data_IF_263546773616
#
_entry.id   IF_263546773616
#
_cell.length_a   1.000
_cell.length_b   1.000
_cell.length_c   1.000
_cell.angle_alpha   90.00
_cell.angle_beta   90.00
_cell.angle_gamma   90.00
#
_symmetry.space_group_name_H-M   'P 1'
#
loop_
_entity.id
_entity.type
_entity.pdbx_description
1 polymer ?
#
# COMPACT_ATOMS: atom_id res chain seq x y z
N UNK A 1 -55.95 -5.17 36.28
CA UNK A 1 -55.37 -5.31 35.15
C UNK A 1 -54.61 -6.85 35.02
N UNK A 2 -54.36 -7.62 35.84
CA UNK A 2 -54.18 -9.37 35.48
C UNK A 2 -55.08 -9.50 35.19
N UNK A 3 -56.33 -9.76 35.68
CA UNK A 3 -57.01 -10.83 35.15
C UNK A 3 -57.94 -10.44 33.34
N UNK A 4 -57.72 -9.43 32.78
CA UNK A 4 -57.70 -8.69 31.50
C UNK A 4 -56.97 -9.17 30.73
N UNK A 5 -55.36 -9.14 31.10
CA UNK A 5 -54.44 -9.64 30.15
C UNK A 5 -54.83 -11.38 30.22
N UNK A 6 -55.00 -11.68 31.25
CA UNK A 6 -55.41 -13.54 31.27
C UNK A 6 -56.61 -13.86 30.42
N UNK A 7 -57.21 -12.72 30.86
CA UNK A 7 -58.66 -12.89 29.36
C UNK A 7 -57.72 -13.38 27.66
N UNK A 8 -57.36 -12.16 27.68
CA UNK A 8 -56.63 -11.54 26.20
C UNK A 8 -55.91 -12.54 25.78
N UNK A 9 -54.87 -12.98 26.21
CA UNK A 9 -54.09 -14.24 26.08
C UNK A 9 -55.03 -15.47 26.08
N UNK A 10 -56.07 -16.22 26.74
CA UNK A 10 -56.76 -17.43 26.60
C UNK A 10 -57.43 -16.68 25.26
N UNK A 11 -57.78 -15.68 24.78
CA UNK A 11 -58.64 -15.68 23.64
C UNK A 11 -58.35 -15.82 22.79
N UNK A 12 -56.78 -15.21 22.69
CA UNK A 12 -55.79 -15.08 21.26
C UNK A 12 -54.81 -16.19 20.90
N UNK A 13 -54.89 -17.32 22.07
CA UNK A 13 -54.99 -19.00 22.38
C UNK A 13 -55.66 -19.83 21.42
N UNK A 14 -57.02 -19.32 22.00
CA UNK A 14 -57.96 -20.13 21.54
C UNK A 14 -58.52 -19.87 19.93
N UNK A 15 -58.00 -18.93 19.22
CA UNK A 15 -57.76 -18.41 17.89
C UNK A 15 -56.79 -18.72 16.79
N UNK A 16 -55.93 -18.80 17.58
CA UNK A 16 -54.62 -19.08 17.39
C UNK A 16 -54.59 -20.99 17.21
N UNK A 17 -54.24 -21.48 18.24
CA UNK A 17 -54.21 -23.06 18.75
C UNK A 17 -54.71 -23.71 17.24
N UNK A 18 -56.28 -23.35 16.74
CA UNK A 18 -56.32 -24.40 15.51
C UNK A 18 -55.83 -24.21 14.62
N UNK A 19 -55.31 -22.67 14.26
CA UNK A 19 -54.36 -22.35 13.16
C UNK A 19 -53.07 -23.03 13.37
N UNK A 20 -52.54 -23.31 14.35
CA UNK A 20 -51.26 -23.78 14.65
C UNK A 20 -51.32 -25.25 14.60
N UNK A 21 -52.31 -25.98 14.92
CA UNK A 21 -52.57 -27.64 14.74
C UNK A 21 -52.99 -27.45 13.69
N UNK A 22 -53.62 -26.74 12.65
CA UNK A 22 -53.46 -27.52 11.14
C UNK A 22 -51.82 -27.23 10.22
N UNK A 23 -51.07 -26.36 10.95
CA UNK A 23 -49.79 -25.77 10.52
C UNK A 23 -49.11 -26.96 10.80
N UNK A 24 -49.17 -27.81 11.97
CA UNK A 24 -48.28 -28.61 12.42
C UNK A 24 -48.74 -30.21 12.04
N UNK A 25 -50.21 -30.19 11.87
CA UNK A 25 -50.66 -31.43 11.10
C UNK A 25 -50.10 -31.25 9.71
N UNK A 26 -49.83 -30.65 8.68
CA UNK A 26 -49.72 -30.26 7.24
C UNK A 26 -48.15 -30.16 7.38
N UNK A 27 -47.27 -29.67 8.44
CA UNK A 27 -45.73 -30.38 8.41
C UNK A 27 -45.53 -31.74 9.02
N UNK A 28 -46.45 -32.28 9.97
CA UNK A 28 -46.20 -33.40 9.93
C UNK A 28 -45.93 -34.57 8.98
N UNK A 29 -44.70 -35.62 9.55
CA UNK A 29 -44.05 -36.41 8.34
C UNK A 29 -44.37 -37.59 7.80
N UNK A 30 -45.79 -37.40 8.45
CA UNK A 30 -46.81 -38.67 8.22
C UNK A 30 -48.08 -38.07 7.03
N UNK A 31 -48.27 -36.94 7.34
CA UNK A 31 -48.94 -36.25 6.24
C UNK A 31 -48.30 -35.88 4.64
N UNK A 32 -47.04 -35.36 5.03
CA UNK A 32 -46.65 -35.00 3.96
C UNK A 32 -46.03 -36.30 2.92
N UNK A 33 -45.30 -37.46 3.92
CA UNK A 33 -45.64 -38.99 3.22
C UNK A 33 -46.83 -39.29 2.40
N UNK A 34 -47.50 -39.63 2.71
CA UNK A 34 -48.79 -40.07 2.67
C UNK A 34 -49.89 -39.50 2.07
N UNK A 35 -50.31 -37.95 2.04
CA UNK A 35 -50.96 -37.44 1.19
C UNK A 35 -50.62 -35.74 0.25
N UNK A 36 -49.85 -35.63 0.92
CA UNK A 36 -49.20 -34.23 0.11
C UNK A 36 -48.01 -34.83 -1.29
N UNK A 37 -47.37 -35.77 -0.80
CA UNK A 37 -46.57 -36.27 -1.57
C UNK A 37 -47.28 -36.69 -3.01
N UNK A 38 -48.31 -37.94 -2.30
CA UNK A 38 -49.48 -38.77 -3.18
C UNK A 38 -49.78 -37.45 -4.47
N UNK A 39 -50.71 -36.16 -3.96
CA UNK A 39 -51.34 -35.14 -4.21
C UNK A 39 -50.20 -34.37 -5.68
N UNK A 40 -49.39 -34.25 -5.06
CA UNK A 40 -48.05 -34.07 -5.54
C UNK A 40 -47.61 -34.90 -6.76
N UNK A 41 -47.36 -36.00 -6.76
CA UNK A 41 -47.23 -36.54 -7.84
C UNK A 41 -48.37 -37.44 -8.74
N UNK A 42 -49.37 -36.62 -8.02
CA UNK A 42 -50.88 -36.98 -8.95
C UNK A 42 -50.61 -35.50 -10.14
N UNK A 43 -50.32 -34.28 -9.19
CA UNK A 43 -50.73 -33.11 -10.43
C UNK A 43 -49.23 -33.34 -10.87
N UNK A 44 -48.40 -33.56 -10.96
CA UNK A 44 -47.27 -33.67 -11.64
C UNK A 44 -47.47 -34.57 -12.91
N UNK A 45 -47.87 -36.13 -12.40
CA UNK A 45 -48.23 -37.03 -12.98
C UNK A 45 -49.45 -36.79 -14.67
N UNK A 46 -50.60 -35.62 -13.78
CA UNK A 46 -51.52 -34.61 -15.19
C UNK A 46 -50.65 -33.97 -15.19
N UNK A 47 -49.64 -33.44 -14.85
CA UNK A 47 -49.21 -32.52 -15.78
C UNK A 47 -47.86 -32.72 -17.14
N UNK A 48 -47.56 -33.93 -16.58
CA UNK A 48 -46.47 -34.67 -17.33
C UNK A 48 -47.15 -35.40 -18.51
N UNK A 49 -48.37 -35.79 -18.56
CA UNK A 49 -49.38 -36.38 -19.37
C UNK A 49 -49.04 -35.84 -20.55
N UNK A 50 -48.26 -36.22 -21.44
CA UNK A 50 -48.08 -35.59 -22.45
C UNK A 50 -48.85 -36.13 -23.62
N UNK A 51 -49.69 -36.41 -23.60
CA UNK A 51 -51.02 -37.20 -24.91
C UNK A 51 -51.90 -35.61 -25.11
N UNK A 52 -51.82 -34.80 -25.54
CA UNK A 52 -52.66 -34.14 -25.95
C UNK A 52 -53.83 -34.63 -27.15
N UNK A 53 -54.93 -34.59 -26.47
CA UNK A 53 -55.74 -34.90 -27.75
C UNK A 53 -56.42 -34.44 -28.93
N UNK A 54 -55.93 -33.08 -29.14
CA UNK A 54 -56.07 -31.97 -30.09
C UNK A 54 -54.99 -31.13 -30.68
N UNK A 55 -54.84 -30.81 -32.18
CA UNK A 55 -53.46 -29.64 -32.29
C UNK A 55 -53.96 -28.69 -31.76
N UNK A 56 -54.64 -28.37 -31.86
CA UNK A 56 -54.79 -26.45 -30.78
C UNK A 56 -54.06 -26.81 -29.26
N UNK A 57 -53.80 -28.05 -28.67
CA UNK A 57 -53.11 -28.20 -27.34
C UNK A 57 -51.44 -28.38 -27.95
N UNK A 58 -50.87 -27.56 -28.75
CA UNK A 58 -49.51 -27.74 -29.32
C UNK A 58 -49.47 -26.46 -29.71
N UNK A 59 -48.31 -25.64 -29.14
CA UNK A 59 -47.18 -24.66 -29.87
C UNK A 59 -46.55 -24.82 -30.64
N UNK A 60 -46.85 -24.53 -32.24
CA UNK A 60 -45.43 -24.48 -33.26
C UNK A 60 -44.35 -23.70 -32.86
N UNK A 61 -43.06 -24.18 -32.35
CA UNK A 61 -42.38 -23.74 -32.03
C UNK A 61 -40.87 -24.56 -33.82
N UNK A 62 -41.14 -23.24 -33.99
CA UNK A 62 -39.87 -23.95 -35.56
C UNK A 62 -40.86 -25.07 -36.50
N UNK A 63 -39.75 -26.07 -35.79
CA UNK A 63 -39.93 -27.98 -36.79
C UNK A 63 -40.76 -28.22 -36.05
N UNK A 64 -41.03 -27.91 -34.59
CA UNK A 64 -41.53 -29.07 -33.56
C UNK A 64 -43.05 -28.35 -33.04
N UNK A 65 -43.51 -29.38 -32.58
CA UNK A 65 -44.90 -29.42 -32.12
C UNK A 65 -45.08 -29.53 -30.37
N UNK A 66 -45.01 -28.65 -29.49
CA UNK A 66 -44.39 -29.00 -28.19
C UNK A 66 -46.02 -28.50 -27.37
N UNK A 67 -45.86 -29.81 -26.81
CA UNK A 67 -47.31 -29.42 -25.96
C UNK A 67 -47.86 -28.39 -24.59
N UNK A 68 -48.56 -27.23 -25.13
CA UNK A 68 -48.98 -26.30 -24.26
C UNK A 68 -48.69 -26.74 -22.62
N UNK A 69 -48.96 -27.88 -22.26
CA UNK A 69 -48.46 -28.47 -20.86
C UNK A 69 -47.22 -28.46 -20.39
N UNK A 70 -46.24 -29.02 -21.45
CA UNK A 70 -44.97 -29.14 -20.98
C UNK A 70 -44.20 -27.64 -21.24
N UNK A 71 -44.85 -26.52 -22.08
CA UNK A 71 -44.17 -25.42 -21.95
C UNK A 71 -44.75 -24.49 -20.58
N UNK A 72 -45.77 -24.90 -20.43
CA UNK A 72 -46.05 -24.44 -18.70
C UNK A 72 -44.92 -25.13 -17.70
N UNK A 73 -45.01 -26.38 -17.71
CA UNK A 73 -44.30 -27.59 -17.03
C UNK A 73 -42.60 -27.04 -16.49
N UNK A 74 -42.34 -26.72 -17.80
CA UNK A 74 -41.08 -25.83 -18.52
C UNK A 74 -40.86 -23.91 -18.12
N UNK A 75 -41.86 -23.74 -18.11
CA UNK A 75 -41.95 -22.18 -17.40
C UNK A 75 -41.33 -22.12 -15.81
N UNK A 76 -42.67 -22.96 -15.67
CA UNK A 76 -43.16 -22.68 -14.01
C UNK A 76 -41.48 -23.64 -13.40
N UNK A 77 -40.78 -24.78 -14.21
CA UNK A 77 -40.10 -25.50 -13.64
C UNK A 77 -38.26 -24.36 -13.36
N UNK A 78 -38.57 -23.54 -15.11
CA UNK A 78 -37.47 -22.70 -14.80
C UNK A 78 -37.54 -21.75 -13.86
N UNK A 79 -38.51 -20.86 -13.57
CA UNK A 79 -39.05 -20.10 -12.72
C UNK A 79 -38.78 -20.14 -11.35
N UNK A 80 -39.60 -21.91 -10.81
CA UNK A 80 -38.73 -22.21 -9.57
C UNK A 80 -37.10 -22.70 -9.31
N UNK A 81 -36.67 -23.05 -10.42
CA UNK A 81 -35.46 -23.33 -10.16
C UNK A 81 -34.05 -22.04 -10.11
N UNK A 82 -34.84 -20.53 -10.85
CA UNK A 82 -34.48 -19.09 -10.74
C UNK A 82 -34.71 -19.14 -9.35
N UNK A 83 -35.76 -18.83 -8.98
CA UNK A 83 -36.42 -18.29 -7.31
C UNK A 83 -35.39 -19.77 -6.03
N UNK A 84 -35.29 -20.73 -6.54
CA UNK A 84 -34.44 -22.04 -5.69
C UNK A 84 -32.87 -21.06 -5.86
N UNK A 85 -32.53 -20.59 -7.04
CA UNK A 85 -30.92 -20.01 -6.96
C UNK A 85 -31.01 -18.62 -6.59
N UNK A 86 -32.08 -17.76 -6.97
CA UNK A 86 -31.38 -16.38 -6.47
C UNK A 86 -31.77 -16.89 -4.61
N UNK A 87 -33.11 -17.48 -4.31
CA UNK A 87 -33.21 -18.10 -2.70
C UNK A 87 -31.30 -18.58 -2.68
N UNK A 88 -30.99 -19.40 -2.89
CA UNK A 88 -29.07 -19.74 -2.62
C UNK A 88 -28.21 -18.73 -2.45
N UNK A 89 -28.67 -17.73 -3.58
CA UNK A 89 -27.74 -16.40 -3.48
C UNK A 89 -27.86 -15.92 -2.54
N UNK A 90 -29.38 -15.45 -2.16
CA UNK A 90 -29.28 -14.41 -1.49
C UNK A 90 -28.66 -15.08 0.15
N UNK A 91 -28.08 -13.73 0.64
CA UNK A 91 -27.41 -14.23 1.87
C UNK A 91 -28.29 -14.46 3.15
N UNK A 92 -27.79 -15.60 3.78
CA UNK A 92 -28.82 -16.14 4.96
C UNK A 92 -29.51 -15.30 5.21
N UNK A 93 -30.84 -14.56 5.38
CA UNK A 93 -31.14 -13.92 5.73
C UNK A 93 -32.02 -12.78 5.00
N UNK A 94 -32.36 -13.50 4.22
CA UNK A 94 -33.32 -12.11 3.46
C UNK A 94 -34.97 -12.51 3.85
N UNK A 95 -35.85 -11.60 4.64
CA UNK A 95 -35.43 -10.58 5.12
C UNK A 95 -35.64 -10.67 6.57
N UNK A 96 -34.37 -10.76 7.27
CA UNK A 96 -33.99 -10.95 8.80
C UNK A 96 -32.64 -11.15 9.12
N UNK A 97 -31.15 -11.22 8.60
CA UNK A 97 -30.43 -11.52 8.52
C UNK A 97 -30.06 -10.12 8.61
N UNK A 98 -29.82 -9.17 9.48
CA UNK A 98 -29.12 -8.27 9.86
C UNK A 98 -27.93 -8.54 10.46
N UNK A 99 -26.27 -8.02 10.09
CA UNK A 99 -25.29 -8.35 10.26
C UNK A 99 -24.99 -7.41 11.72
N UNK A 100 -24.08 -7.49 12.32
CA UNK A 100 -24.06 -6.87 13.72
C UNK A 100 -23.97 -5.50 13.40
N UNK A 101 -25.09 -4.97 14.14
CA UNK A 101 -25.91 -3.86 14.02
C UNK A 101 -26.80 -3.26 13.18
N UNK A 102 -27.29 -4.36 12.95
CA UNK A 102 -28.30 -4.12 11.74
C UNK A 102 -28.09 -3.86 10.45
N UNK A 103 -26.79 -3.56 10.02
CA UNK A 103 -26.76 -3.27 8.82
C UNK A 103 -26.94 -5.15 7.62
N UNK A 104 -27.54 -4.85 6.55
CA UNK A 104 -27.87 -5.84 5.80
C UNK A 104 -26.54 -6.37 5.26
N UNK A 105 -26.61 -7.67 4.82
CA UNK A 105 -25.44 -8.99 5.01
C UNK A 105 -25.36 -9.23 3.43
N UNK A 106 -24.21 -8.95 2.63
CA UNK A 106 -24.62 -9.89 1.16
C UNK A 106 -22.84 -10.93 0.90
N UNK A 107 -23.37 -11.53 -0.04
CA UNK A 107 -22.07 -12.64 -0.35
C UNK A 107 -20.98 -11.57 -1.43
N UNK A 108 -19.71 -11.91 -1.04
CA UNK A 108 -19.13 -10.91 -2.16
C UNK A 108 -19.28 -12.00 -3.50
N UNK A 109 -19.78 -11.09 -4.52
CA UNK A 109 -20.30 -11.32 -6.05
C UNK A 109 -21.40 -11.87 -5.78
N UNK A 110 -22.26 -11.45 -5.07
CA UNK A 110 -23.65 -11.55 -5.50
C UNK A 110 -24.53 -11.00 -6.30
N UNK A 111 -25.83 -11.90 -7.28
CA UNK A 111 -26.00 -10.72 -7.68
C UNK A 111 -27.30 -9.41 -7.15
N UNK A 112 -27.68 -9.46 -5.91
CA UNK A 112 -28.00 -8.68 -5.53
C UNK A 112 -27.46 -7.19 -4.49
N UNK A 113 -26.26 -7.85 -4.42
CA UNK A 113 -24.85 -7.21 -4.33
C UNK A 113 -24.71 -5.91 -5.69
N UNK A 114 -24.81 -6.39 -6.54
CA UNK A 114 -24.77 -5.20 -7.53
C UNK A 114 -25.85 -4.44 -7.79
N UNK A 115 -27.03 -4.85 -7.25
CA UNK A 115 -27.93 -3.23 -7.12
C UNK A 115 -28.02 -2.54 -6.23
N UNK A 116 -27.23 -3.03 -4.88
CA UNK A 116 -27.11 -2.67 -3.77
C UNK A 116 -26.59 -1.12 -3.81
N UNK A 117 -26.93 0.07 -2.99
CA UNK A 117 -26.49 1.41 -2.92
C UNK A 117 -26.81 1.13 -1.59
N UNK A 118 -25.89 2.04 -0.58
CA UNK A 118 -26.18 2.26 0.96
C UNK A 118 -25.08 1.43 1.95
N UNK A 119 -25.05 1.74 3.32
CA UNK A 119 -23.88 1.08 4.19
C UNK A 119 -24.39 -0.63 4.23
N UNK A 120 -23.17 -1.65 4.19
CA UNK A 120 -23.62 -3.02 3.69
C UNK A 120 -22.89 -3.43 4.50
N UNK A 121 -22.82 -5.03 4.55
CA UNK A 121 -21.33 -5.87 5.30
C UNK A 121 -21.41 -6.94 3.97
N UNK A 122 -20.36 -7.16 3.38
CA UNK A 122 -20.01 -7.82 3.30
C UNK A 122 -19.40 -9.06 3.03
N UNK A 123 -19.70 -10.83 3.32
CA UNK A 123 -19.31 -12.00 3.41
C UNK A 123 -18.36 -12.93 2.41
N UNK A 124 -17.08 -13.10 2.73
CA UNK A 124 -16.42 -13.59 1.67
C UNK A 124 -16.68 -15.04 1.52
N UNK A 125 -16.13 -15.70 0.48
CA UNK A 125 -16.73 -17.10 0.04
C UNK A 125 -16.31 -18.00 1.47
N UNK A 126 -15.50 -17.59 2.46
CA UNK A 126 -15.13 -18.64 3.59
C UNK A 126 -16.06 -18.36 4.70
N UNK A 127 -16.56 -17.14 4.22
CA UNK A 127 -17.53 -17.08 5.45
C UNK A 127 -17.15 -15.65 6.19
N UNK A 128 -16.03 -15.19 6.13
CA UNK A 128 -15.12 -13.95 7.37
C UNK A 128 -16.06 -13.01 6.69
N UNK A 129 -15.91 -11.78 7.21
CA UNK A 129 -16.65 -10.30 6.85
C UNK A 129 -15.45 -9.67 6.27
N UNK A 130 -15.57 -9.12 4.98
CA UNK A 130 -14.51 -8.73 4.05
C UNK A 130 -14.56 -7.49 4.06
N UNK A 131 -15.75 -6.69 4.20
CA UNK A 131 -16.20 -5.02 3.99
C UNK A 131 -17.45 -5.10 4.71
N UNK A 132 -16.99 -3.62 5.81
CA UNK A 132 -18.61 -3.08 6.02
C UNK A 132 -18.17 -1.36 5.72
N UNK A 133 -18.91 -1.18 5.01
CA UNK A 133 -19.42 0.64 5.07
C UNK A 133 -20.22 0.10 3.35
N UNK A 134 -19.69 1.76 3.12
CA UNK A 134 -20.68 2.25 1.53
C UNK A 134 -20.49 1.28 0.48
N UNK A 135 -21.97 1.32 -0.16
CA UNK A 135 -21.64 1.05 -1.65
C UNK A 135 -22.52 1.84 -2.48
N UNK A 136 -22.17 1.79 -3.76
CA UNK A 136 -22.73 2.15 -4.82
C UNK A 136 -23.06 0.86 -6.32
N UNK A 137 -23.80 1.06 -5.86
CA UNK A 137 -23.75 -0.68 -7.13
C UNK A 137 -23.14 -2.21 -7.07
N UNK A 138 -23.14 -1.89 -5.81
CA UNK A 138 -22.34 -3.15 -5.91
C UNK A 138 -20.54 -2.89 -5.23
N UNK A 139 -19.96 -1.81 -6.03
CA UNK A 139 -19.12 -1.56 -5.65
C UNK A 139 -18.61 -0.29 -4.67
N UNK A 140 -17.60 -0.75 -3.63
CA UNK A 140 -17.79 -0.03 -2.17
C UNK A 140 -16.89 1.46 -2.53
N UNK A 141 -18.07 2.58 -2.05
CA UNK A 141 -17.77 4.22 -2.12
C UNK A 141 -18.28 4.26 -1.29
N UNK A 142 -17.73 6.09 -0.97
CA UNK A 142 -18.11 6.35 0.57
C UNK A 142 -17.27 5.75 1.62
N UNK A 143 -17.47 5.83 3.00
CA UNK A 143 -16.64 5.41 4.04
C UNK A 143 -16.87 3.98 4.34
N UNK A 144 -15.43 3.31 4.08
CA UNK A 144 -15.84 1.59 4.69
C UNK A 144 -14.43 1.02 5.35
N UNK A 145 -14.96 0.19 5.78
CA UNK A 145 -13.89 -0.68 6.48
C UNK A 145 -12.96 -2.09 6.12
N UNK A 146 -12.49 -2.03 5.31
CA UNK A 146 -12.01 -3.56 4.60
C UNK A 146 -11.11 -4.54 5.91
N UNK A 147 -11.22 -5.64 5.97
CA UNK A 147 -10.69 -7.01 6.62
C UNK A 147 -10.31 -8.12 5.97
N UNK A 148 -8.89 -8.35 6.68
CA UNK A 148 -8.41 -9.69 5.99
C UNK A 148 -9.05 -10.71 6.22
N UNK A 149 -9.04 -12.38 5.90
CA UNK A 149 -9.54 -13.46 6.32
C UNK A 149 -9.49 -13.92 7.43
N UNK A 150 -8.22 -12.98 9.00
CA UNK A 150 -8.16 -13.16 10.17
C UNK A 150 -9.21 -12.91 10.80
N UNK A 151 -9.93 -11.86 10.11
CA UNK A 151 -10.51 -10.53 11.05
C UNK A 151 -9.81 -9.36 11.03
N UNK A 152 -8.65 -9.49 10.70
CA UNK A 152 -7.83 -8.03 11.10
C UNK A 152 -8.04 -6.93 10.15
N UNK A 153 -8.16 -5.96 10.74
CA UNK A 153 -8.85 -4.64 10.08
C UNK A 153 -7.87 -4.26 9.21
N UNK A 154 -8.00 -3.76 7.93
CA UNK A 154 -6.90 -4.23 6.54
C UNK A 154 -6.69 -2.45 6.37
N UNK A 155 -8.12 -2.01 6.09
CA UNK A 155 -8.10 -0.43 5.52
C UNK A 155 -9.20 0.02 6.23
N UNK A 156 -9.37 1.35 6.95
CA UNK A 156 -10.61 2.13 7.06
C UNK A 156 -10.26 3.72 6.23
N UNK A 157 -11.55 3.69 5.31
CA UNK A 157 -11.24 5.25 5.34
C UNK A 157 -12.42 5.21 3.76
N UNK A 158 -12.16 6.14 3.16
CA UNK A 158 -13.05 6.69 1.80
C UNK A 158 -12.47 5.95 0.83
N UNK A 159 -13.73 5.07 -0.05
CA UNK A 159 -13.77 4.69 -1.46
C UNK A 159 -14.31 5.08 -2.17
N UNK A 160 -13.81 5.08 -3.45
CA UNK A 160 -14.25 4.90 -4.60
C UNK A 160 -14.12 4.14 -5.83
N UNK A 161 -15.41 3.57 -6.30
CA UNK A 161 -14.90 1.97 -7.39
C UNK A 161 -14.60 1.08 -6.82
N UNK A 162 -13.96 1.01 -5.29
CA UNK A 162 -13.79 -0.25 -4.44
C UNK A 162 -12.36 -0.11 -4.83
N UNK A 163 -11.63 1.31 -4.83
CA UNK A 163 -10.36 1.66 -4.77
C UNK A 163 -10.17 2.11 -3.01
N UNK A 164 -9.33 2.42 -3.22
CA UNK A 164 -9.17 3.08 -1.80
C UNK A 164 -8.84 5.06 -2.51
N UNK A 165 -9.86 6.04 -1.81
CA UNK A 165 -9.26 6.87 -2.47
C UNK A 165 -10.15 8.10 -1.45
N UNK A 166 -9.34 9.33 -1.28
CA UNK A 166 -9.64 9.79 -0.23
C UNK A 166 -8.70 9.96 1.27
N UNK A 167 -9.14 10.12 2.11
CA UNK A 167 -8.86 10.35 3.32
C UNK A 167 -8.96 8.37 3.79
N UNK A 168 -7.91 7.87 4.71
CA UNK A 168 -7.77 6.45 5.13
C UNK A 168 -6.75 5.99 6.07
N UNK A 169 -6.82 4.84 6.39
CA UNK A 169 -5.63 4.31 7.70
C UNK A 169 -5.77 2.74 6.51
N UNK A 170 -4.36 2.72 6.40
CA UNK A 170 -3.68 1.30 6.12
C UNK A 170 -2.98 0.61 7.22
N UNK A 171 -3.32 -0.88 7.43
CA UNK A 171 -3.32 -1.22 8.95
C UNK A 171 -2.07 -2.66 8.49
N UNK A 172 -1.12 -2.83 9.15
CA UNK A 172 -0.37 -4.19 9.12
C UNK A 172 -1.06 -4.93 9.27
N UNK A 173 -0.94 -6.18 9.66
CA UNK A 173 -1.89 -7.60 9.73
C UNK A 173 -1.70 -7.70 10.92
N UNK A 174 -0.94 -6.47 11.91
CA UNK A 174 -0.94 -7.05 13.80
C UNK A 174 -2.24 -6.07 13.92
N UNK A 175 -2.38 -5.02 13.24
CA UNK A 175 -3.77 -4.36 13.66
C UNK A 175 -3.04 -2.90 13.79
N UNK A 176 -1.79 -2.63 13.70
CA UNK A 176 -0.75 -1.60 13.68
C UNK A 176 -0.86 -0.58 12.63
N UNK A 177 -1.22 0.78 12.78
CA UNK A 177 -0.92 1.52 11.34
C UNK A 177 -0.09 1.26 10.67
N UNK A 178 0.06 1.21 9.11
CA UNK A 178 0.81 1.48 8.34
C UNK A 178 0.94 2.79 7.56
N UNK A 179 0.04 3.33 7.48
CA UNK A 179 -0.35 4.72 6.82
C UNK A 179 -0.87 4.95 6.92
N UNK A 180 -1.12 6.14 7.21
CA UNK A 180 -2.60 7.41 7.36
C UNK A 180 -2.44 8.40 6.78
N UNK A 181 -3.18 8.89 6.16
CA UNK A 181 -3.50 9.89 4.88
C UNK A 181 -4.09 10.11 3.68
N UNK A 182 -3.66 10.84 2.83
CA UNK A 182 -4.77 10.39 1.70
C UNK A 182 -4.38 9.69 -0.24
N UNK A 183 -5.20 9.17 -0.56
CA UNK A 183 -5.59 8.21 -1.35
C UNK A 183 -5.86 8.81 -2.45
N UNK A 184 -4.97 7.98 -3.72
CA UNK A 184 -5.66 8.22 -5.16
C UNK A 184 -5.84 6.58 -5.50
N UNK A 185 -6.27 5.91 -6.51
CA UNK A 185 -6.46 4.47 -6.70
C UNK A 185 -5.56 3.32 -6.32
N UNK A 186 -5.75 3.28 -4.88
CA UNK A 186 -5.03 2.89 -4.34
C UNK A 186 -3.87 2.89 -3.81
N UNK A 187 -3.49 3.91 -4.15
CA UNK A 187 -1.51 4.65 -3.85
C UNK A 187 -1.97 5.74 -2.82
N UNK A 188 -0.50 5.97 -2.42
CA UNK A 188 -0.46 7.09 -1.06
C UNK A 188 -0.47 8.23 -2.52
N UNK A 189 -0.78 9.41 -1.87
CA UNK A 189 -1.37 10.23 -3.00
C UNK A 189 -1.49 11.56 -2.27
N UNK A 190 -1.14 12.78 -1.85
CA UNK A 190 -1.56 13.68 -1.22
C UNK A 190 -0.16 13.89 0.06
N UNK A 191 -0.74 14.10 1.34
CA UNK A 191 -0.12 14.18 2.28
C UNK A 191 -0.45 13.01 3.45
N UNK A 192 0.71 12.42 4.08
CA UNK A 192 0.44 11.35 5.13
C UNK A 192 1.72 10.83 5.99
N UNK A 193 1.52 10.18 6.61
CA UNK A 193 2.51 9.68 8.06
C UNK A 193 2.58 7.76 7.76
N UNK A 194 3.62 7.37 7.59
CA UNK A 194 4.24 6.23 7.16
C UNK A 194 4.89 6.03 8.54
N UNK A 195 3.97 4.11 9.12
CA UNK A 195 5.05 3.91 10.39
C UNK A 195 5.71 2.70 9.97
N UNK A 196 6.16 2.05 10.42
CA UNK A 196 7.30 0.60 10.61
C UNK A 196 6.27 -0.36 11.52
N UNK A 197 6.22 -1.36 11.21
CA UNK A 197 5.80 -2.53 12.20
C UNK A 197 5.85 -2.49 13.23
N UNK A 198 6.94 -1.83 13.71
CA UNK A 198 7.09 -1.53 15.52
C UNK A 198 6.13 -0.68 15.97
N UNK A 199 5.08 -0.17 15.13
CA UNK A 199 4.39 1.56 15.40
C UNK A 199 4.97 2.93 15.36
N UNK A 200 6.48 2.78 15.57
CA UNK A 200 7.35 4.08 15.45
C UNK A 200 7.14 4.68 14.29
N UNK A 201 6.91 6.14 13.67
CA UNK A 201 6.55 7.15 12.79
C UNK A 201 7.76 6.89 12.47
N UNK A 202 7.81 6.40 10.58
CA UNK A 202 8.99 7.17 9.96
C UNK A 202 9.13 8.02 9.04
N UNK A 203 7.82 8.20 8.30
CA UNK A 203 8.04 9.35 7.69
C UNK A 203 6.63 10.36 7.67
N UNK A 204 6.68 11.63 7.66
CA UNK A 204 5.41 12.60 7.73
C UNK A 204 5.43 13.16 6.62
N UNK A 205 5.06 13.29 6.18
CA UNK A 205 5.02 14.17 4.00
C UNK A 205 4.06 14.04 3.11
N UNK A 206 4.57 14.62 1.98
CA UNK A 206 4.16 14.45 0.64
C UNK A 206 3.95 13.27 -0.34
N UNK A 207 3.48 12.66 -0.79
CA UNK A 207 3.60 11.40 -1.63
C UNK A 207 2.66 11.69 -2.68
N UNK A 208 3.07 10.96 -3.82
CA UNK A 208 3.15 11.28 -5.22
C UNK A 208 3.40 9.67 -5.55
N UNK A 209 1.89 8.91 -6.42
CA UNK A 209 1.77 7.86 -6.47
C UNK A 209 2.63 6.97 -5.82
N UNK A 210 2.79 7.00 -4.47
CA UNK A 210 3.21 5.84 -3.77
C UNK A 210 4.23 6.36 -3.18
N UNK A 211 4.99 7.14 -3.69
CA UNK A 211 6.51 7.62 -3.11
C UNK A 211 6.57 8.83 -2.62
N UNK A 212 7.53 8.98 -1.70
CA UNK A 212 7.30 10.14 -0.81
C UNK A 212 8.55 11.25 -1.72
N UNK A 213 7.72 12.28 -1.92
CA UNK A 213 7.92 13.84 -2.89
C UNK A 213 7.19 15.12 -2.24
N UNK A 214 8.02 15.88 -2.12
CA UNK A 214 8.03 17.15 -1.65
C UNK A 214 8.25 17.27 -0.12
N UNK A 215 8.19 18.16 0.44
CA UNK A 215 8.44 18.33 1.74
C UNK A 215 7.91 17.32 2.72
N UNK A 216 8.94 17.03 3.55
CA UNK A 216 8.75 15.98 4.47
C UNK A 216 9.62 15.58 5.42
N UNK A 217 9.20 14.95 6.59
CA UNK A 217 9.84 14.94 7.79
C UNK A 217 10.43 13.18 7.98
N UNK A 218 11.81 12.95 7.41
CA UNK A 218 11.76 11.38 8.28
C UNK A 218 12.22 11.21 9.95
N UNK A 219 12.25 10.39 10.45
CA UNK A 219 12.27 9.59 11.79
C UNK A 219 12.99 8.22 11.89
N UNK A 220 13.90 8.39 12.58
CA UNK A 220 14.66 6.96 13.36
C UNK A 220 13.52 5.92 13.74
N UNK A 221 14.04 5.03 14.18
CA UNK A 221 13.92 3.59 14.69
C UNK A 221 12.76 4.05 15.88
N UNK A 222 13.52 5.01 16.77
CA UNK A 222 12.65 5.36 17.95
C UNK A 222 11.98 6.26 17.70
N UNK A 223 11.53 7.47 17.01
CA UNK A 223 10.68 8.02 16.67
C UNK A 223 11.34 9.25 16.34
N UNK A 224 12.74 9.57 16.74
CA UNK A 224 13.23 10.97 16.79
C UNK A 224 13.20 11.68 15.23
N UNK A 225 13.34 12.92 15.02
CA UNK A 225 13.33 13.18 13.83
C UNK A 225 14.92 13.15 13.67
N UNK A 226 14.86 12.50 12.43
CA UNK A 226 16.67 12.38 11.48
C UNK A 226 16.92 14.05 10.29
N UNK A 227 15.70 13.96 9.82
CA UNK A 227 16.02 14.53 8.88
C UNK A 227 14.49 15.37 8.14
N UNK A 228 14.84 17.08 7.99
CA UNK A 228 13.53 17.69 7.29
C UNK A 228 14.13 18.47 6.03
N UNK A 229 13.37 18.05 5.18
CA UNK A 229 13.79 18.72 3.83
C UNK A 229 12.96 18.12 2.96
N UNK A 230 13.41 18.06 1.22
CA UNK A 230 12.82 17.81 0.34
C UNK A 230 12.90 16.73 -0.35
N UNK A 231 11.96 15.79 -0.30
CA UNK A 231 12.24 14.30 -1.01
C UNK A 231 11.65 14.20 -2.78
N UNK A 232 12.04 13.94 -3.41
CA UNK A 232 11.72 13.75 -5.01
C UNK A 232 11.87 11.64 -5.43
N UNK A 233 10.66 11.23 -5.57
CA UNK A 233 10.90 9.93 -5.90
C UNK A 233 11.68 8.61 -5.08
N UNK A 234 11.25 8.87 -3.29
CA UNK A 234 11.41 8.50 -2.14
C UNK A 234 12.76 8.78 -1.97
N UNK A 235 13.88 9.76 -2.31
CA UNK A 235 14.93 9.79 -2.39
C UNK A 235 15.01 11.68 -1.38
N UNK A 236 16.01 11.57 -0.88
CA UNK A 236 16.33 13.10 -0.17
C UNK A 236 16.85 13.61 -1.59
N UNK A 237 16.40 15.17 -1.49
CA UNK A 237 16.59 16.06 -2.32
C UNK A 237 18.34 16.84 -1.57
N UNK A 238 19.42 15.77 -2.07
CA UNK A 238 20.57 16.67 -1.24
C UNK A 238 21.13 17.68 -2.14
N UNK A 239 20.86 17.81 -3.15
CA UNK A 239 21.31 19.18 -3.60
C UNK A 239 20.70 20.49 -2.94
N UNK A 240 19.72 20.53 -2.07
CA UNK A 240 19.45 21.77 -1.40
C UNK A 240 20.07 22.40 0.17
N UNK A 241 21.28 21.20 0.00
CA UNK A 241 21.85 21.67 1.16
C UNK A 241 23.36 22.61 0.46
N UNK A 242 23.44 22.66 -0.37
CA UNK A 242 24.06 23.34 -1.87
C UNK A 242 23.82 24.81 -1.32
N UNK A 243 25.24 25.47 -0.69
CA UNK A 243 25.17 27.26 -0.36
C UNK A 243 23.88 27.48 0.43
N UNK A 244 23.92 26.85 1.59
CA UNK A 244 23.41 27.20 2.32
C UNK A 244 24.27 27.29 3.62
N UNK A 245 24.36 28.33 4.60
CA UNK A 245 24.83 28.16 5.94
C UNK A 245 24.81 26.96 6.54
N UNK A 246 26.56 26.36 7.47
CA UNK A 246 26.16 25.20 7.95
C UNK A 246 25.07 24.87 8.90
N UNK A 247 24.84 26.10 9.74
CA UNK A 247 23.79 26.13 10.97
C UNK A 247 22.59 25.85 10.51
N UNK A 248 21.98 26.57 9.11
CA UNK A 248 20.84 25.88 8.04
C UNK A 248 20.43 24.10 7.68
N UNK A 249 21.85 23.47 7.47
CA UNK A 249 22.26 22.58 7.12
C UNK A 249 22.42 21.66 8.53
N UNK A 250 22.54 21.90 9.49
CA UNK A 250 22.21 21.05 10.95
C UNK A 250 20.41 21.46 11.42
N UNK A 251 19.93 22.17 10.84
CA UNK A 251 18.46 22.11 11.12
C UNK A 251 18.08 21.17 10.52
N UNK A 252 18.14 21.21 9.28
CA UNK A 252 17.35 20.08 8.11
C UNK A 252 18.07 18.52 8.37
N UNK A 253 19.33 17.76 9.27
CA UNK A 253 19.99 17.34 9.64
C UNK A 253 19.99 17.09 10.87
N UNK A 254 19.21 16.38 12.01
CA UNK A 254 18.99 16.64 13.43
C UNK A 254 19.48 15.21 14.43
N UNK A 255 19.85 14.26 13.42
CA UNK A 255 20.55 12.84 13.62
C UNK A 255 22.07 12.68 14.23
N UNK A 256 22.26 11.83 14.80
CA UNK A 256 24.01 12.04 14.63
C UNK A 256 25.04 12.68 13.67
N UNK A 257 25.58 13.54 14.20
CA UNK A 257 26.77 14.02 13.27
C UNK A 257 28.35 13.99 13.72
N UNK A 258 29.20 13.56 13.03
CA UNK A 258 30.20 13.60 13.41
C UNK A 258 31.46 14.47 12.08
N UNK A 259 31.96 15.60 13.07
CA UNK A 259 32.60 16.80 12.07
C UNK A 259 33.95 15.97 12.18
N UNK A 260 34.39 16.28 10.87
CA UNK A 260 36.24 16.19 11.02
C UNK A 260 36.42 17.65 10.34
N UNK A 261 37.29 18.57 10.83
CA UNK A 261 37.71 19.83 10.99
C UNK A 261 39.06 19.66 10.30
N UNK A 262 39.77 20.45 9.13
CA UNK A 262 40.89 20.60 9.28
C UNK A 262 40.94 22.00 8.64
N UNK A 263 42.60 22.79 8.70
CA UNK A 263 42.43 24.15 8.01
C UNK A 263 41.77 24.28 6.96
N UNK A 264 40.86 25.80 7.40
CA UNK A 264 40.03 26.15 6.14
C UNK A 264 38.75 25.17 5.32
N UNK A 265 38.41 23.71 6.05
CA UNK A 265 37.83 22.79 5.58
C UNK A 265 37.31 22.26 6.76
N UNK A 266 35.53 22.06 6.92
CA UNK A 266 35.13 20.70 7.58
C UNK A 266 33.81 20.04 7.09
N UNK A 267 34.11 18.89 7.19
CA UNK A 267 33.07 17.69 6.57
C UNK A 267 32.13 17.49 8.19
N UNK A 268 30.88 17.32 7.85
CA UNK A 268 30.37 16.53 8.74
C UNK A 268 29.35 15.56 8.16
N UNK A 269 29.32 14.14 8.66
CA UNK A 269 29.07 13.19 8.33
C UNK A 269 27.49 12.89 8.75
N UNK A 270 26.40 12.70 8.37
CA UNK A 270 25.15 12.42 8.39
C UNK A 270 24.73 11.01 8.23
N UNK A 271 25.15 10.20 9.08
CA UNK A 271 25.18 8.66 8.70
C UNK A 271 23.95 7.87 8.89
N UNK A 272 22.94 8.07 9.34
CA UNK A 272 21.56 7.72 9.22
C UNK A 272 20.82 8.34 7.76
N UNK A 273 21.48 9.23 7.44
CA UNK A 273 20.75 9.58 5.97
C UNK A 273 21.86 9.28 4.54
N UNK A 274 22.88 8.43 5.04
CA UNK A 274 23.80 8.38 4.03
C UNK A 274 24.63 9.21 3.43
N UNK A 275 24.55 10.77 4.26
CA UNK A 275 25.42 11.54 3.66
C UNK A 275 26.46 12.10 4.10
N UNK A 276 27.39 13.08 3.59
CA UNK A 276 28.40 14.20 4.51
C UNK A 276 28.31 15.01 3.33
N UNK A 277 28.46 16.47 4.40
CA UNK A 277 28.09 17.56 3.76
C UNK A 277 30.08 18.03 3.78
N UNK A 278 30.51 19.48 3.20
CA UNK A 278 31.77 19.66 2.91
C UNK A 278 31.49 21.40 3.46
N UNK A 279 31.93 21.85 4.02
CA UNK A 279 31.71 23.62 4.36
C UNK A 279 33.07 23.99 3.95
N UNK A 280 33.51 25.37 3.40
CA UNK A 280 34.44 26.34 3.27
C UNK A 280 33.81 27.46 3.78
N UNK A 281 35.36 28.16 4.62
CA UNK A 281 35.21 29.22 5.57
C UNK A 281 35.40 30.58 4.23
N UNK A 282 34.56 31.38 3.54
CA UNK A 282 34.36 32.53 2.87
C UNK A 282 35.83 33.31 3.17
N UNK A 283 36.40 33.95 2.37
CA UNK A 283 37.40 34.57 2.78
C UNK A 283 37.13 35.84 3.35
N UNK A 284 36.36 36.60 2.85
CA UNK A 284 35.37 37.64 4.03
C UNK A 284 34.20 37.20 5.07
N UNK A 285 34.36 36.11 5.45
CA UNK A 285 33.09 35.93 6.62
C UNK A 285 33.44 36.37 7.93
N UNK A 286 33.19 37.74 8.48
CA UNK A 286 32.39 37.97 9.66
C UNK A 286 32.54 36.55 10.39
N UNK A 287 33.10 35.97 10.94
CA UNK A 287 33.00 35.02 12.09
C UNK A 287 31.69 34.07 12.38
N UNK A 288 32.07 33.15 11.68
CA UNK A 288 31.04 32.21 11.30
C UNK A 288 29.67 31.96 10.38
N UNK A 289 30.02 32.14 9.81
CA UNK A 289 29.62 31.74 8.19
C UNK A 289 29.92 31.22 7.32
N UNK A 290 30.24 29.07 7.84
CA UNK A 290 30.46 27.94 7.40
C UNK A 290 29.67 27.55 5.99
N UNK A 291 29.88 28.10 4.88
CA UNK A 291 28.74 27.39 3.66
C UNK A 291 28.69 26.14 3.19
N UNK A 292 27.70 25.42 2.90
CA UNK A 292 28.01 23.76 2.13
C UNK A 292 28.80 24.54 0.54
N UNK A 293 29.50 24.04 0.62
CA UNK A 293 29.90 23.67 -0.73
C UNK A 293 29.86 22.25 -1.65
N UNK A 294 30.00 21.70 -0.98
CA UNK A 294 29.84 20.00 -1.68
C UNK A 294 29.33 19.47 -0.55
N UNK A 295 28.33 18.50 -1.22
CA UNK A 295 27.85 17.11 -0.39
C UNK A 295 28.17 15.85 -1.17
N UNK A 296 28.36 15.11 -0.44
CA UNK A 296 28.78 13.55 -0.89
C UNK A 296 27.34 12.82 -0.28
N UNK A 297 27.45 11.68 -1.49
CA UNK A 297 25.88 10.86 -1.12
C UNK A 297 26.61 9.15 -1.00
N UNK A 298 26.84 8.66 0.13
CA UNK A 298 27.08 7.70 0.62
C UNK A 298 26.83 6.49 -0.15
N UNK A 299 26.21 6.13 -1.22
CA UNK A 299 26.32 5.08 -1.69
C UNK A 299 26.58 4.56 -3.38
N UNK A 300 26.36 3.58 -3.88
CA UNK A 300 26.90 3.24 -5.10
C UNK A 300 25.74 3.29 -6.01
N UNK A 301 24.90 4.36 -5.95
CA UNK A 301 23.95 4.06 -6.85
C UNK A 301 23.43 5.58 -7.20
N UNK A 302 22.70 6.49 -7.98
CA UNK A 302 21.89 7.28 -8.48
C UNK A 302 21.03 7.18 -9.30
N UNK A 303 19.14 7.46 -8.67
CA UNK A 303 18.46 7.90 -8.93
C UNK A 303 18.53 8.92 -10.51
N UNK A 304 18.36 8.42 -11.62
CA UNK A 304 18.32 9.58 -13.04
C UNK A 304 17.03 9.32 -13.63
N UNK A 305 16.46 9.98 -14.88
CA UNK A 305 15.49 9.72 -15.23
C UNK A 305 15.49 8.14 -16.24
N UNK A 306 16.15 7.27 -16.38
CA UNK A 306 16.44 5.92 -17.02
C UNK A 306 16.47 5.06 -15.98
N UNK A 307 16.16 5.39 -14.42
CA UNK A 307 16.59 4.82 -13.51
C UNK A 307 17.57 4.75 -12.75
N UNK A 308 17.95 3.55 -11.64
CA UNK A 308 19.29 3.19 -10.52
C UNK A 308 20.04 2.94 -11.57
N UNK A 309 21.14 4.02 -11.65
CA UNK A 309 22.57 4.40 -12.58
C UNK A 309 23.61 3.70 -11.39
N UNK A 310 24.74 3.02 -11.79
CA UNK A 310 25.64 2.56 -10.93
C UNK A 310 27.02 2.27 -11.65
N UNK A 311 26.80 2.08 -12.94
CA UNK A 311 27.62 2.15 -13.79
C UNK A 311 27.76 3.23 -14.45
N UNK A 312 29.36 3.46 -14.62
CA UNK A 312 30.34 4.64 -15.67
C UNK A 312 29.01 4.61 -17.17
N UNK A 313 28.65 3.12 -17.96
CA UNK A 313 28.30 3.41 -19.00
C UNK A 313 26.83 3.90 -18.87
N UNK A 314 26.10 3.57 -17.79
CA UNK A 314 24.58 4.21 -17.29
C UNK A 314 24.94 5.75 -17.23
N UNK A 315 25.95 6.26 -16.05
CA UNK A 315 26.09 7.71 -16.20
C UNK A 315 26.23 8.15 -17.32
N UNK A 316 26.94 7.69 -18.44
CA UNK A 316 27.31 8.68 -19.40
C UNK A 316 25.93 8.55 -20.33
N UNK A 317 25.16 7.37 -20.46
CA UNK A 317 23.67 7.47 -21.32
C UNK A 317 22.79 8.42 -20.69
N UNK A 318 23.15 8.69 -19.33
CA UNK A 318 22.19 9.79 -18.49
C UNK A 318 22.70 11.34 -18.73
N UNK A 319 23.88 11.22 -18.24
CA UNK A 319 24.16 12.26 -17.98
C UNK A 319 25.20 13.55 -19.09
N UNK A 320 25.42 12.36 -20.06
CA UNK A 320 26.22 12.65 -21.51
C UNK A 320 27.73 12.18 -20.84
N UNK A 321 28.50 12.66 -21.82
CA UNK A 321 29.89 13.02 -21.71
C UNK A 321 30.52 13.73 -20.26
N UNK A 322 31.89 12.99 -19.56
CA UNK A 322 32.23 13.49 -18.53
C UNK A 322 33.25 14.52 -19.11
N UNK A 323 32.81 15.93 -18.26
CA UNK A 323 33.73 17.05 -18.19
C UNK A 323 35.07 16.28 -17.93
N UNK A 324 35.97 15.77 -16.91
CA UNK A 324 36.47 15.16 -16.61
C UNK A 324 36.78 13.93 -16.15
N UNK A 325 37.70 12.99 -16.66
CA UNK A 325 37.70 11.63 -15.61
C UNK A 325 39.59 10.98 -15.77
N UNK A 326 39.69 10.43 -14.88
CA UNK A 326 41.30 10.32 -14.12
C UNK A 326 41.50 9.73 -12.82
N UNK A 327 42.67 9.90 -12.26
CA UNK A 327 42.87 9.59 -11.53
C UNK A 327 43.08 11.21 -10.40
N UNK A 328 42.74 10.96 -8.92
CA UNK A 328 42.95 12.48 -8.39
C UNK A 328 43.02 11.78 -6.86
N UNK A 329 43.56 12.70 -6.02
CA UNK A 329 44.00 12.85 -5.26
C UNK A 329 42.79 13.72 -4.33
N UNK A 330 41.96 12.69 -3.68
CA UNK A 330 40.66 12.99 -3.04
C UNK A 330 41.28 14.11 -1.76
N UNK A 331 40.18 14.81 -1.08
CA UNK A 331 40.35 16.03 -0.03
C UNK A 331 40.02 15.48 0.83
N UNK A 332 40.68 15.58 2.18
CA UNK A 332 40.26 15.48 4.06
C UNK A 332 38.98 14.81 3.77
N UNK A 333 37.59 16.35 3.52
CA UNK A 333 36.27 15.63 3.45
C UNK A 333 35.88 14.55 2.75
N UNK A 334 36.33 14.37 1.46
CA UNK A 334 35.98 13.10 0.66
C UNK A 334 36.41 11.41 0.94
N UNK A 335 38.15 11.73 2.15
CA UNK A 335 38.21 10.66 2.40
C UNK A 335 37.54 10.83 4.02
N UNK A 336 37.24 11.43 4.98
CA UNK A 336 36.33 11.25 6.09
C UNK A 336 35.22 10.94 6.19
N UNK A 337 34.58 11.40 4.43
CA UNK A 337 32.69 10.86 4.24
C UNK A 337 32.97 9.27 3.98
N UNK A 338 34.38 9.08 3.41
CA UNK A 338 34.34 7.23 2.49
C UNK A 338 34.66 6.81 4.06
N UNK A 339 35.58 6.55 5.20
CA UNK A 339 36.04 6.36 5.99
C UNK A 339 34.46 5.56 6.70
N UNK A 340 33.81 6.82 6.83
CA UNK A 340 32.55 6.50 7.60
C UNK A 340 31.77 5.55 7.33
N UNK A 341 31.36 5.79 5.92
CA UNK A 341 30.80 4.50 5.02
C UNK A 341 31.12 2.91 4.97
N UNK A 342 32.58 3.35 4.86
CA UNK A 342 33.33 2.04 5.24
C UNK A 342 32.73 1.28 6.11
N UNK A 343 33.31 2.12 7.29
CA UNK A 343 33.19 1.55 8.81
C UNK A 343 31.48 1.22 9.25
N UNK A 344 30.25 1.73 8.46
CA UNK A 344 29.02 1.55 8.79
C UNK A 344 28.15 0.43 8.17
N UNK A 345 28.93 0.00 6.59
CA UNK A 345 28.64 -1.52 5.90
C UNK A 345 29.89 -2.13 5.84
N UNK A 346 30.15 -2.96 6.49
CA UNK A 346 31.66 -3.80 6.11
C UNK A 346 31.23 -4.93 5.47
N UNK A 347 29.63 -5.13 4.99
CA UNK A 347 29.02 -6.55 4.07
C UNK A 347 29.62 -6.01 3.01
N UNK A 348 29.01 -4.74 2.28
CA UNK A 348 28.84 -4.13 1.17
C UNK A 348 29.93 -3.45 0.38
N UNK A 349 31.54 -3.42 1.49
CA UNK A 349 32.12 -2.85 0.80
C UNK A 349 33.23 -3.74 1.30
N UNK A 350 33.48 -4.84 1.35
CA UNK A 350 34.48 -5.85 1.71
C UNK A 350 35.79 -5.91 0.83
N UNK A 351 35.47 -5.83 -0.44
CA UNK A 351 36.10 -5.59 -1.53
C UNK A 351 36.73 -4.25 -1.85
N UNK A 352 36.51 -3.48 -0.99
CA UNK A 352 37.01 -1.82 -1.03
C UNK A 352 37.43 -2.21 0.13
N UNK A 353 36.93 -2.38 0.94
CA UNK A 353 37.84 -2.52 2.77
C UNK A 353 39.64 -3.53 2.41
N UNK A 354 39.75 -4.48 1.96
CA UNK A 354 40.84 -4.52 1.37
C UNK A 354 41.54 -3.57 0.72
N UNK A 355 41.02 -3.01 -0.69
CA UNK A 355 41.96 -1.66 -0.55
C UNK A 355 42.21 -0.19 0.60
N UNK A 356 41.31 -1.19 1.25
CA UNK A 356 41.33 0.43 2.50
C UNK A 356 42.43 0.28 3.41
N UNK A 357 42.16 -1.14 3.90
CA UNK A 357 43.59 -1.55 4.88
C UNK A 357 44.83 -1.47 4.61
N UNK A 358 45.09 -1.95 3.16
CA UNK A 358 46.70 -1.89 2.72
C UNK A 358 46.95 0.14 2.55
N UNK A 359 45.92 0.66 2.36
CA UNK A 359 46.06 2.21 2.59
C UNK A 359 45.90 3.19 3.79
N UNK A 360 44.97 2.40 4.97
CA UNK A 360 44.44 3.36 5.53
C UNK A 360 45.12 2.48 7.15
N UNK A 361 45.30 1.55 7.33
CA UNK A 361 46.81 1.63 8.41
C UNK A 361 47.84 2.65 8.78
N UNK A 362 47.67 3.09 7.56
CA UNK A 362 48.71 4.20 7.62
C UNK A 362 48.00 5.59 7.44
N UNK A 363 47.16 5.75 7.83
CA UNK A 363 46.24 7.19 7.47
C UNK A 363 46.05 7.23 9.06
N UNK A 364 46.02 7.00 9.49
CA UNK A 364 45.41 7.18 11.14
C UNK A 364 46.03 7.13 12.60
N UNK A 365 47.65 6.83 11.82
CA UNK A 365 48.72 7.78 13.22
C UNK A 365 49.08 9.14 12.92
N UNK A 366 48.17 9.53 14.16
CA UNK A 366 47.65 11.21 14.94
C UNK A 366 48.84 11.92 14.03
N UNK A 367 50.10 12.26 13.30
CA UNK A 367 50.51 13.18 13.04
C UNK A 367 50.95 13.04 11.25
N UNK A 368 50.13 12.41 10.27
CA UNK A 368 50.15 12.89 9.07
C UNK A 368 49.11 13.22 8.23
N UNK A 369 48.88 14.28 8.07
CA UNK A 369 47.34 14.54 7.30
C UNK A 369 48.31 15.28 6.19
N UNK A 370 48.94 14.17 5.09
CA UNK A 370 49.57 14.41 4.12
C UNK A 370 49.46 13.01 3.21
N UNK A 371 48.58 11.95 3.59
CA UNK A 371 48.13 11.04 3.06
C UNK A 371 46.80 10.93 2.28
N UNK A 372 47.05 11.66 1.11
CA UNK A 372 45.80 11.45 0.16
C UNK A 372 45.67 10.07 -0.56
N UNK A 373 44.17 10.06 -0.46
CA UNK A 373 44.08 8.56 -1.17
C UNK A 373 43.66 9.06 -2.89
N UNK A 374 44.28 7.52 -3.57
CA UNK A 374 44.05 8.47 -4.85
C UNK A 374 42.50 7.26 -5.17
N UNK A 375 42.03 8.18 -5.91
CA UNK A 375 40.85 7.82 -6.40
C UNK A 375 40.40 7.86 -7.97
N UNK A 376 39.83 7.32 -8.76
CA UNK A 376 39.42 7.78 -9.73
C UNK A 376 38.16 8.08 -10.38
N UNK A 377 37.96 9.58 -10.63
CA UNK A 377 37.14 10.34 -10.35
C UNK A 377 36.26 10.65 -11.84
N UNK A 378 34.79 10.68 -12.31
CA UNK A 378 34.35 10.91 -13.34
C UNK A 378 33.15 12.14 -13.30
N UNK A 379 33.68 13.38 -13.52
CA UNK A 379 32.30 14.72 -13.31
C UNK A 379 32.06 15.08 -14.50
N UNK A 380 30.60 15.10 -14.19
CA UNK A 380 29.64 15.45 -15.37
C UNK A 380 28.87 16.91 -14.81
N UNK A 381 28.30 17.88 -16.18
CA UNK A 381 27.67 18.60 -15.56
C UNK A 381 26.55 18.74 -15.79
N UNK A 382 25.50 18.40 -15.46
CA UNK A 382 23.75 18.53 -15.27
C UNK A 382 22.90 19.67 -15.01
N UNK A 383 22.36 20.66 -15.39
CA UNK A 383 21.00 21.25 -14.69
C UNK A 383 21.77 21.88 -14.13
N UNK A 384 23.04 22.74 -14.01
CA UNK A 384 23.96 23.77 -13.07
C UNK A 384 24.38 22.99 -11.88
N UNK A 385 24.15 21.85 -11.56
CA UNK A 385 25.31 21.16 -11.11
C UNK A 385 26.46 20.14 -11.11
N UNK A 386 27.17 19.94 -10.72
CA UNK A 386 28.33 19.05 -10.77
C UNK A 386 28.64 18.19 -10.38
N UNK A 387 28.42 16.38 -10.59
CA UNK A 387 28.00 15.20 -10.08
C UNK A 387 29.54 14.80 -10.31
N UNK A 388 30.18 14.77 -9.41
CA UNK A 388 31.39 14.25 -9.37
C UNK A 388 31.21 12.46 -8.72
N UNK A 389 31.47 11.45 -9.27
CA UNK A 389 31.65 9.69 -8.73
C UNK A 389 32.29 9.62 -8.56
N UNK A 390 32.80 8.49 -7.55
CA UNK A 390 34.11 7.74 -7.29
C UNK A 390 34.26 6.75 -6.98
N UNK A 391 35.53 6.02 -7.91
CA UNK A 391 35.93 4.55 -8.38
C UNK A 391 36.70 4.41 -7.35
N UNK A 392 37.03 2.70 -6.91
CA UNK A 392 38.39 2.31 -5.94
C UNK A 392 39.45 2.27 -6.83
N UNK A 393 39.29 2.41 -8.15
CA UNK A 393 40.26 1.72 -9.12
C UNK A 393 40.08 1.80 -10.21
N UNK A 394 40.84 1.80 -11.58
CA UNK A 394 40.62 1.88 -12.91
C UNK A 394 39.92 0.95 -13.30
N UNK A 395 38.97 0.74 -14.21
CA UNK A 395 38.50 -0.03 -14.78
C UNK A 395 36.85 -0.64 -13.89
N UNK A 396 37.06 -0.65 -12.43
CA UNK A 396 35.70 -0.90 -11.84
C UNK A 396 34.44 0.06 -12.50
N UNK A 397 33.17 -1.21 -12.43
CA UNK A 397 32.09 -1.29 -13.13
C UNK A 397 31.52 -0.05 -12.48
N UNK A 398 31.71 0.10 -11.39
CA UNK A 398 30.37 0.21 -10.37
C UNK A 398 31.19 1.73 -9.61
N UNK A 399 30.72 3.12 -9.23
CA UNK A 399 31.33 3.63 -8.37
C UNK A 399 30.70 3.82 -6.80
N UNK A 400 31.37 4.24 -5.99
CA UNK A 400 30.85 4.10 -4.08
C UNK A 400 30.45 5.11 -3.65
N UNK A 401 30.32 5.86 -4.13
CA UNK A 401 30.51 7.16 -3.60
C UNK A 401 29.66 8.26 -4.80
N UNK A 402 28.93 9.16 -4.39
CA UNK A 402 29.01 10.06 -5.52
C UNK A 402 28.76 11.45 -4.78
N UNK A 403 29.41 12.79 -5.25
CA UNK A 403 29.10 14.08 -5.08
C UNK A 403 28.19 15.17 -5.31
N UNK A 404 27.84 16.21 -5.36
CA UNK A 404 26.96 17.63 -5.77
C UNK A 404 27.73 18.93 -5.31
N UNK A 405 28.27 19.76 -6.55
CA UNK A 405 28.44 21.07 -6.32
C UNK A 405 27.61 21.47 -7.16
N UNK A 406 27.89 22.95 -7.03
CA UNK A 406 27.22 23.68 -7.62
C UNK A 406 28.49 24.04 -8.83
N UNK A 407 27.71 24.19 -10.28
CA UNK A 407 29.19 24.60 -11.66
C UNK A 407 29.40 25.88 -11.63
#
# INVERSE_FOLDING_TARGET
>A
MRNILTMLLATVRARIMPLWIRVRMWTSPTYLRSRFLLRIREFFARLLDVRPRHRRDYYPVFRWLVSKRLAFALVVGLGLASAIYIASMMPEGFPGHMGAGGIPSYRYRSIPLKFCSGTVQIVARDGHIAYIGEVEKGAASGMGALYSADGGLRYEGQFENSMYNGEGTLYYAGGRPQYTGSFTDNEFNGTGKYFRSSGALEYDGGYVFGRRTGRGTLYNGVGDVIFQGNFLNDEIVFHDFLNRPASEAAEMYTGETAVYQSEGEACAVMAEIGAAYAVESGENALENEWTVNKIFVLRNWIPLENGACTTVRQLIASLGQPLYFGESWVTLAEAAAWNRLAAENPDELESVRMLAEESLENVFTVSQYDRRVKMYLYTFEKDGLLYTFYFTGAGRAEFVMYALEKS
#
